data_IF_135456814879
#
_entry.id   IF_135456814879
#
_cell.length_a   1.000
_cell.length_b   1.000
_cell.length_c   1.000
_cell.angle_alpha   90.00
_cell.angle_beta   90.00
_cell.angle_gamma   90.00
#
_symmetry.space_group_name_H-M   'P 1'
#
loop_
_entity.id
_entity.type
_entity.pdbx_description
1 polymer ?
#
# COMPACT_ATOMS: atom_id res chain seq x y z
N UNK A 1 1.90 6.02 -4.54
CA UNK A 1 2.26 7.24 -5.25
C UNK A 1 1.09 7.86 -5.58
N UNK A 2 -0.30 8.14 -6.22
CA UNK A 2 -1.09 9.05 -6.37
C UNK A 2 -1.59 9.65 -4.42
N UNK A 3 -1.49 8.37 -3.72
CA UNK A 3 -1.24 9.27 -2.11
C UNK A 3 -0.80 9.69 -1.90
N UNK A 4 0.63 9.84 -2.29
CA UNK A 4 1.48 10.64 -1.95
C UNK A 4 1.50 11.74 -2.27
N UNK A 5 1.68 11.82 -3.30
CA UNK A 5 1.25 13.13 -4.03
C UNK A 5 -0.37 13.73 -3.24
N UNK A 6 -1.25 13.24 -3.27
CA UNK A 6 -2.36 13.91 -2.10
C UNK A 6 -2.39 14.28 -0.90
N UNK A 7 -1.67 13.62 -0.65
CA UNK A 7 -1.50 13.91 1.32
C UNK A 7 -0.45 15.06 1.24
N UNK A 8 0.15 14.97 0.29
CA UNK A 8 1.05 16.79 0.32
C UNK A 8 0.31 17.68 -0.58
N UNK A 9 -1.10 17.53 -0.90
CA UNK A 9 -1.45 18.50 -1.73
C UNK A 9 -0.47 19.04 -3.18
N UNK A 10 0.25 17.80 -3.80
CA UNK A 10 1.04 17.67 -5.04
C UNK A 10 0.11 17.77 -6.22
N UNK A 11 0.00 18.42 -7.23
CA UNK A 11 -0.78 17.99 -8.28
C UNK A 11 0.50 17.64 -9.05
N UNK A 12 -0.20 16.33 -9.86
CA UNK A 12 -0.04 15.36 -10.65
C UNK A 12 -0.79 14.87 -11.64
N UNK A 13 -0.13 14.94 -12.85
CA UNK A 13 -0.52 14.01 -13.93
C UNK A 13 -0.57 12.30 -14.20
N UNK A 14 -1.46 11.67 -15.00
CA UNK A 14 -1.67 10.68 -14.69
C UNK A 14 -1.64 10.44 -15.97
N UNK A 15 -0.70 9.47 -17.14
CA UNK A 15 -0.56 9.09 -18.59
C UNK A 15 -0.68 7.63 -18.44
N UNK A 16 -1.86 6.96 -18.71
CA UNK A 16 -2.28 5.70 -19.57
C UNK A 16 -1.24 4.98 -19.60
N UNK A 17 -0.70 3.83 -19.21
CA UNK A 17 0.16 3.29 -19.94
C UNK A 17 -0.27 2.20 -21.29
N UNK A 18 0.47 2.78 -22.23
CA UNK A 18 0.49 2.28 -23.61
C UNK A 18 1.38 0.88 -23.63
N UNK A 19 0.48 -0.62 -23.29
CA UNK A 19 1.57 -1.62 -23.54
C UNK A 19 2.19 -1.60 -24.61
N UNK A 20 2.12 -1.71 -25.89
CA UNK A 20 3.04 -2.13 -27.07
C UNK A 20 4.19 -0.89 -26.66
N UNK A 21 3.60 0.55 -26.42
CA UNK A 21 4.32 1.89 -26.27
C UNK A 21 5.91 1.15 -25.58
N UNK A 22 5.21 1.03 -23.91
CA UNK A 22 5.85 0.60 -23.24
C UNK A 22 6.79 -0.94 -23.51
N UNK A 23 7.25 -1.66 -24.04
CA UNK A 23 7.74 -2.49 -24.47
C UNK A 23 8.80 -2.50 -25.76
N UNK A 24 8.33 -1.07 -26.20
CA UNK A 24 9.16 -0.90 -27.45
C UNK A 24 10.11 -0.17 -27.19
N UNK A 25 9.84 0.46 -25.88
CA UNK A 25 11.15 1.50 -25.38
C UNK A 25 11.73 1.84 -24.43
N UNK A 26 12.50 0.60 -24.32
CA UNK A 26 13.53 0.06 -23.00
C UNK A 26 14.39 1.31 -22.34
N UNK A 27 14.45 1.91 -23.15
CA UNK A 27 15.40 3.60 -22.85
C UNK A 27 14.06 4.37 -21.68
N UNK A 28 13.15 4.78 -21.83
CA UNK A 28 11.99 5.05 -20.81
C UNK A 28 11.51 4.39 -20.29
N UNK A 29 11.70 2.59 -20.34
CA UNK A 29 10.98 1.54 -19.32
C UNK A 29 12.46 0.47 -19.19
N UNK A 30 13.43 0.39 -18.66
CA UNK A 30 14.45 -0.25 -18.45
C UNK A 30 14.14 -1.72 -18.48
N UNK A 31 13.19 -2.10 -17.54
CA UNK A 31 12.34 -3.25 -17.42
C UNK A 31 11.40 -3.79 -18.22
N UNK A 32 10.88 -2.89 -19.13
CA UNK A 32 9.88 -3.20 -19.84
C UNK A 32 8.29 -2.82 -19.03
N UNK A 33 8.52 -2.34 -17.85
CA UNK A 33 7.50 -2.68 -16.89
C UNK A 33 7.09 -1.24 -16.46
N UNK A 34 5.65 -0.87 -15.74
CA UNK A 34 5.39 0.45 -15.22
C UNK A 34 5.26 -0.39 -13.71
N UNK A 35 5.27 0.62 -12.94
CA UNK A 35 5.09 2.35 -12.82
C UNK A 35 6.62 2.79 -13.43
N UNK A 36 6.60 4.15 -13.98
CA UNK A 36 7.33 5.10 -13.85
C UNK A 36 6.66 6.27 -13.56
N UNK A 37 7.64 7.40 -13.10
CA UNK A 37 7.88 8.61 -12.14
C UNK A 37 8.73 9.58 -13.29
N UNK A 38 8.19 10.66 -13.86
CA UNK A 38 8.73 11.56 -14.36
C UNK A 38 9.01 12.95 -13.21
N UNK A 39 10.42 13.51 -12.65
CA UNK A 39 9.65 14.54 -11.64
C UNK A 39 11.06 15.54 -12.02
N UNK A 40 10.82 16.94 -12.91
CA UNK A 40 12.04 17.22 -13.61
C UNK A 40 13.03 16.41 -14.45
N UNK A 41 14.36 16.79 -13.44
CA UNK A 41 15.27 15.71 -14.06
C UNK A 41 15.57 14.28 -13.46
N UNK A 42 14.70 13.66 -12.64
CA UNK A 42 14.36 12.67 -12.21
C UNK A 42 13.63 11.83 -13.10
N UNK A 43 13.69 10.94 -13.89
CA UNK A 43 13.06 9.45 -14.16
C UNK A 43 13.36 8.01 -13.60
N UNK A 44 12.14 7.55 -13.06
CA UNK A 44 12.62 6.59 -12.48
C UNK A 44 11.05 5.48 -12.61
N UNK A 45 12.21 4.56 -12.40
CA UNK A 45 10.95 3.51 -12.33
C UNK A 45 11.22 1.76 -11.63
N UNK A 46 10.05 1.93 -11.48
CA UNK A 46 10.08 0.43 -9.76
C UNK A 46 9.55 1.26 -8.88
N UNK A 47 8.21 0.66 -8.40
CA UNK A 47 7.20 1.17 -7.64
C UNK A 47 7.92 1.80 -6.22
N UNK A 48 8.87 1.11 -5.60
CA UNK A 48 9.17 1.04 -4.49
C UNK A 48 10.25 2.40 -4.15
N UNK A 49 11.23 1.97 -5.61
CA UNK A 49 11.91 3.10 -5.57
C UNK A 49 11.67 4.40 -6.30
N UNK A 50 10.27 4.48 -6.52
CA UNK A 50 9.62 5.93 -6.51
C UNK A 50 9.28 5.95 -5.33
N UNK A 51 8.51 5.08 -4.65
CA UNK A 51 8.09 5.38 -3.54
C UNK A 51 9.09 6.16 -2.33
N UNK A 52 10.19 5.26 -2.25
CA UNK A 52 11.70 6.04 -1.55
C UNK A 52 12.05 7.35 -1.81
N UNK A 53 12.19 7.33 -2.83
CA UNK A 53 12.30 8.93 -3.36
C UNK A 53 11.43 9.75 -3.26
N UNK A 54 9.79 9.71 -3.40
CA UNK A 54 8.99 10.60 -2.96
C UNK A 54 8.98 11.09 -1.31
N UNK A 55 9.32 9.82 -0.83
CA UNK A 55 9.33 9.82 0.90
C UNK A 55 10.30 10.53 1.38
N UNK A 56 12.00 10.94 0.66
CA UNK A 56 12.64 11.82 0.94
C UNK A 56 12.39 13.20 0.69
N UNK A 57 11.68 13.18 -0.40
CA UNK A 57 11.50 14.85 -1.47
C UNK A 57 10.42 15.54 -0.12
N UNK A 58 9.43 14.60 0.07
CA UNK A 58 7.95 15.08 1.42
C UNK A 58 8.65 15.09 2.55
N UNK A 59 9.64 14.42 3.04
CA UNK A 59 10.23 14.13 4.57
C UNK A 59 9.09 12.94 5.11
N UNK A 60 8.45 12.13 4.23
CA UNK A 60 7.98 11.05 4.93
C UNK A 60 8.91 9.53 5.53
N UNK A 61 10.08 9.92 4.99
CA UNK A 61 10.84 8.84 5.33
C UNK A 61 11.63 8.50 6.49
N UNK A 62 10.97 9.13 7.58
CA UNK A 62 11.37 8.96 8.98
C UNK A 62 12.33 10.44 9.10
N UNK A 63 12.98 10.82 10.84
CA UNK A 63 13.45 11.75 11.12
C UNK A 63 15.18 11.51 11.13
N UNK A 64 15.25 10.22 11.11
CA UNK A 64 16.27 9.71 11.54
C UNK A 64 16.73 7.66 10.79
N UNK A 65 17.82 7.54 10.53
CA UNK A 65 18.28 6.20 10.01
C UNK A 65 17.17 5.23 10.89
N UNK A 66 17.06 5.24 12.05
CA UNK A 66 16.12 4.73 12.65
C UNK A 66 14.81 4.56 12.59
N UNK A 67 14.06 5.60 11.98
CA UNK A 67 12.95 5.97 11.77
C UNK A 67 12.64 5.27 9.76
N UNK A 68 14.10 5.42 9.65
CA UNK A 68 13.81 5.04 8.24
C UNK A 68 14.09 3.33 8.07
N UNK A 69 15.26 3.07 8.62
CA UNK A 69 14.94 1.67 8.86
C UNK A 69 13.43 0.84 8.94
N UNK A 70 12.50 1.30 9.54
CA UNK A 70 11.38 0.92 10.32
C UNK A 70 10.24 1.52 9.40
N UNK A 71 10.52 2.57 8.37
CA UNK A 71 9.94 2.88 7.20
C UNK A 71 10.06 1.53 6.45
N UNK A 72 11.43 1.18 5.69
CA UNK A 72 11.53 0.12 4.76
C UNK A 72 11.10 -1.05 5.11
N UNK A 73 11.57 -1.55 6.49
CA UNK A 73 11.07 -2.76 6.68
C UNK A 73 9.48 -2.94 6.59
N UNK A 74 8.66 -1.72 7.15
CA UNK A 74 7.10 -2.09 6.71
C UNK A 74 6.68 -1.60 4.99
N UNK A 75 7.70 -1.15 4.48
CA UNK A 75 6.93 -1.16 2.79
C UNK A 75 7.12 -2.24 1.96
N UNK A 76 8.47 -3.21 2.64
CA UNK A 76 8.32 -4.06 2.26
C UNK A 76 7.94 -5.68 2.66
N UNK A 77 7.17 -5.57 4.06
CA UNK A 77 6.11 -6.46 4.61
C UNK A 77 5.00 -6.14 3.90
N UNK A 78 4.83 -4.87 3.74
CA UNK A 78 3.37 -4.28 3.12
C UNK A 78 3.68 -5.35 1.48
N UNK A 79 4.79 -5.04 0.74
CA UNK A 79 4.68 -5.52 -0.39
C UNK A 79 4.59 -6.84 -0.71
N UNK A 80 5.35 -7.57 0.05
CA UNK A 80 4.97 -9.05 0.37
C UNK A 80 3.41 -9.78 0.51
N UNK A 81 2.56 -8.71 1.48
CA UNK A 81 1.18 -9.15 1.49
C UNK A 81 0.54 -8.97 -0.11
N UNK A 82 1.22 -7.65 -0.42
CA UNK A 82 0.35 -7.46 -2.11
C UNK A 82 0.20 -8.11 -3.06
N UNK A 83 1.62 -8.86 -2.93
CA UNK A 83 1.94 -10.35 -4.34
C UNK A 83 1.04 -11.11 -4.21
N UNK A 84 0.43 -11.30 -2.42
CA UNK A 84 -0.75 -12.44 -2.12
C UNK A 84 -2.04 -12.24 -2.45
N UNK A 85 -1.58 -10.89 -2.18
CA UNK A 85 -3.50 -9.99 -2.45
C UNK A 85 -3.53 -10.20 -4.37
N UNK A 86 -2.45 -9.83 -4.92
CA UNK A 86 -2.62 -10.30 -6.36
C UNK A 86 -2.74 -11.22 -7.30
N UNK A 87 -2.18 -12.57 -6.00
CA UNK A 87 -2.98 -14.14 -6.50
C UNK A 87 -3.98 -14.07 -6.44
N UNK A 88 -4.41 -13.79 -5.74
CA UNK A 88 -6.24 -13.88 -5.16
C UNK A 88 -6.97 -13.42 -6.00
N UNK A 89 -6.23 -12.24 -6.89
CA UNK A 89 -7.20 -11.54 -7.45
C UNK A 89 -6.58 -11.81 -9.32
N UNK A 90 -5.29 -12.35 -9.74
CA UNK A 90 -5.19 -12.60 -11.48
C UNK A 90 -5.52 -14.34 -11.13
N UNK A 91 -4.95 -14.83 -10.14
CA UNK A 91 -4.59 -16.52 -10.35
C UNK A 91 -6.07 -17.02 -9.92
N UNK A 92 -6.53 -17.43 -8.63
CA UNK A 92 -7.37 -17.52 -7.71
C UNK A 92 -9.20 -16.56 -8.60
N UNK A 93 -8.77 -15.21 -9.09
CA UNK A 93 -9.74 -14.89 -9.54
C UNK A 93 -11.34 -14.67 -8.17
N UNK A 94 -10.90 -14.24 -7.18
CA UNK A 94 -11.66 -14.52 -6.13
C UNK A 94 -12.65 -15.30 -5.92
N UNK A 95 -12.23 -16.60 -6.20
CA UNK A 95 -13.65 -18.01 -5.98
C UNK A 95 -13.65 -18.10 -4.63
N UNK A 96 -14.80 -18.31 -3.94
CA UNK A 96 -15.17 -18.47 -3.10
C UNK A 96 -14.32 -19.35 -1.71
N UNK A 97 -13.51 -20.26 -2.21
CA UNK A 97 -12.64 -21.26 -1.70
C UNK A 97 -11.55 -20.52 -1.44
N UNK A 98 -10.88 -20.02 -2.42
CA UNK A 98 -9.76 -18.93 -2.16
C UNK A 98 -9.79 -18.33 -1.64
N UNK A 99 -10.42 -17.09 -1.20
CA UNK A 99 -11.03 -16.59 -0.34
C UNK A 99 -11.08 -17.06 1.11
N UNK A 100 -11.81 -18.02 1.06
CA UNK A 100 -11.90 -18.49 2.28
C UNK A 100 -10.38 -18.91 3.28
N UNK A 101 -9.32 -19.34 1.76
CA UNK A 101 -7.79 -20.17 2.49
C UNK A 101 -6.92 -19.19 2.40
N UNK A 102 -7.47 -17.58 1.78
CA UNK A 102 -6.45 -16.75 1.78
C UNK A 102 -6.52 -15.98 2.97
N UNK A 103 -8.33 -15.56 3.57
CA UNK A 103 -8.41 -15.08 4.94
C UNK A 103 -7.93 -16.22 5.26
N UNK A 104 -7.64 -17.09 6.17
CA UNK A 104 -7.21 -18.54 7.09
C UNK A 104 -5.95 -18.04 7.50
N UNK A 105 -5.03 -18.19 5.96
CA UNK A 105 -3.67 -17.90 5.98
C UNK A 105 -3.26 -16.70 6.17
N UNK A 106 -4.02 -15.55 6.01
CA UNK A 106 -3.35 -14.20 5.52
C UNK A 106 -3.73 -13.31 6.99
N UNK A 107 -5.27 -13.34 6.63
CA UNK A 107 -5.83 -12.36 7.88
C UNK A 107 -6.67 -13.17 9.25
N UNK A 108 -6.58 -14.24 9.50
CA UNK A 108 -6.82 -15.29 10.52
C UNK A 108 -5.97 -15.05 11.84
N UNK A 109 -6.31 -14.17 12.76
CA UNK A 109 -5.26 -14.09 14.01
C UNK A 109 -4.73 -15.41 14.31
N UNK A 110 -5.36 -16.46 14.45
CA UNK A 110 -5.46 -17.40 14.80
C UNK A 110 -4.17 -18.29 14.24
N UNK A 111 -3.66 -17.74 12.71
CA UNK A 111 -2.64 -19.04 11.88
C UNK A 111 -1.34 -18.10 12.16
N UNK A 112 -1.14 -16.99 12.88
CA UNK A 112 -0.11 -16.21 13.07
C UNK A 112 1.17 -17.13 13.38
N UNK A 113 1.50 -18.09 13.73
CA UNK A 113 2.77 -19.18 14.23
C UNK A 113 2.90 -20.16 13.15
N UNK A 114 2.43 -19.96 11.75
CA UNK A 114 2.69 -20.35 10.69
C UNK A 114 3.83 -20.22 10.36
N UNK A 115 4.99 -21.21 10.17
CA UNK A 115 6.23 -20.60 9.63
C UNK A 115 6.45 -19.92 8.42
N UNK A 116 6.17 -20.29 7.14
CA UNK A 116 5.67 -20.04 6.18
C UNK A 116 4.96 -19.01 5.24
N UNK A 117 3.84 -18.98 6.38
CA UNK A 117 2.68 -18.35 6.33
C UNK A 117 1.72 -18.15 7.50
N UNK A 118 0.59 -17.51 7.41
CA UNK A 118 -0.01 -17.04 8.54
C UNK A 118 0.19 -15.33 8.68
N UNK A 119 -1.38 -14.83 9.69
CA UNK A 119 -1.94 -13.18 9.67
C UNK A 119 -1.31 -12.59 9.47
N UNK A 120 -0.67 -11.93 8.28
CA UNK A 120 0.00 -11.27 7.71
C UNK A 120 -0.45 -9.69 8.53
N UNK A 121 -1.75 -9.50 8.10
CA UNK A 121 -2.28 -8.49 8.86
C UNK A 121 -1.90 -7.84 10.26
N UNK A 122 -2.28 -9.57 10.85
CA UNK A 122 -1.53 -9.51 12.59
C UNK A 122 -0.35 -8.57 12.83
N UNK A 123 0.55 -8.90 11.76
CA UNK A 123 1.75 -8.31 11.66
C UNK A 123 1.73 -6.49 12.10
N UNK A 124 0.88 -6.14 10.99
CA UNK A 124 0.36 -4.92 10.47
C UNK A 124 0.05 -3.84 11.89
N UNK A 125 -0.75 -5.12 12.70
CA UNK A 125 -1.86 -5.10 13.87
C UNK A 125 -0.48 -4.77 14.97
N UNK A 126 0.27 -5.69 14.92
CA UNK A 126 1.28 -5.37 16.24
C UNK A 126 2.15 -4.83 15.84
N UNK A 127 2.84 -4.43 14.87
CA UNK A 127 3.82 -2.96 14.71
C UNK A 127 2.95 -1.69 14.62
N UNK A 128 1.57 -1.62 14.41
CA UNK A 128 0.98 -0.36 14.68
C UNK A 128 0.81 0.20 16.29
N UNK A 129 0.43 -1.04 16.86
CA UNK A 129 0.54 -1.30 18.25
C UNK A 129 1.59 -0.67 19.10
N UNK A 130 3.27 -1.56 19.01
CA UNK A 130 4.02 -1.09 18.82
C UNK A 130 4.99 0.23 18.82
N UNK A 131 4.50 0.93 18.03
CA UNK A 131 4.70 2.68 17.85
C UNK A 131 3.87 3.21 18.69
N UNK A 132 4.24 3.37 19.86
CA UNK A 132 3.77 4.18 20.40
C UNK A 132 3.21 5.47 20.53
N UNK A 133 4.64 6.13 20.06
CA UNK A 133 4.71 7.34 19.54
C UNK A 133 3.43 8.08 18.33
N UNK A 134 3.12 7.01 17.83
CA UNK A 134 2.18 7.11 16.74
C UNK A 134 0.26 7.39 17.11
N UNK A 135 0.33 6.46 18.17
CA UNK A 135 -0.79 6.63 19.17
C UNK A 135 -2.32 5.44 18.01
N UNK A 136 -1.89 4.39 17.42
CA UNK A 136 -2.67 4.15 16.58
C UNK A 136 -3.09 4.74 15.19
N UNK A 137 -2.47 5.97 14.87
CA UNK A 137 -2.32 6.53 14.04
C UNK A 137 -0.97 7.32 12.70
N UNK A 138 0.04 5.83 13.39
CA UNK A 138 1.16 5.98 12.41
C UNK A 138 2.15 4.78 13.09
N UNK A 139 2.78 4.27 11.82
CA UNK A 139 3.69 3.41 12.41
C UNK A 139 4.73 3.20 12.43
N UNK A 140 5.59 4.38 12.25
CA UNK A 140 6.84 4.93 12.66
C UNK A 140 6.47 6.62 13.08
N UNK A 141 7.26 6.60 14.39
CA UNK A 141 7.37 8.10 15.29
C UNK A 141 6.22 8.63 15.21
N UNK A 142 5.90 9.90 15.46
CA UNK A 142 4.61 10.46 15.62
C UNK A 142 3.64 10.90 14.63
N UNK A 143 4.26 11.10 13.17
CA UNK A 143 3.94 11.82 12.18
C UNK A 143 3.53 10.61 10.85
N UNK A 144 2.90 11.43 10.09
CA UNK A 144 2.74 10.86 8.86
C UNK A 144 4.14 10.23 7.88
N UNK A 145 4.11 9.08 7.64
CA UNK A 145 5.28 8.47 6.77
C UNK A 145 4.94 7.63 5.39
N UNK A 146 5.54 7.17 4.73
CA UNK A 146 5.57 6.34 3.58
C UNK A 146 5.09 4.61 4.21
N UNK A 147 5.38 4.60 5.09
CA UNK A 147 4.99 3.28 5.58
C UNK A 147 3.13 3.43 6.13
N UNK A 148 2.64 4.61 6.47
CA UNK A 148 1.87 4.76 6.45
C UNK A 148 0.58 4.63 5.05
N UNK A 149 1.08 5.47 4.13
CA UNK A 149 0.46 5.62 2.95
C UNK A 149 0.47 4.01 2.66
N UNK A 150 1.88 3.36 2.58
CA UNK A 150 1.68 1.94 1.78
C UNK A 150 0.81 0.78 2.67
N UNK A 151 0.55 0.80 4.24
CA UNK A 151 0.01 0.42 4.91
C UNK A 151 -1.58 0.57 4.86
N UNK A 152 -2.31 1.88 4.36
CA UNK A 152 -3.16 2.47 4.30
C UNK A 152 -4.10 1.78 2.71
N UNK A 153 -2.76 1.96 1.96
CA UNK A 153 -3.37 1.19 0.62
C UNK A 153 -3.84 -0.27 0.66
N UNK A 154 -2.87 -0.96 1.16
CA UNK A 154 -2.87 -2.47 0.99
C UNK A 154 -4.15 -2.71 2.14
N UNK A 155 -4.65 -2.15 2.99
CA UNK A 155 -5.68 -1.81 4.09
C UNK A 155 -6.80 -1.57 2.93
N UNK A 156 -7.15 -0.75 2.44
CA UNK A 156 -8.34 -0.38 1.30
C UNK A 156 -8.19 -1.56 0.38
N UNK A 157 -7.46 -1.87 0.15
CA UNK A 157 -7.15 -3.53 -0.90
C UNK A 157 -8.12 -4.47 -0.45
N UNK A 158 -7.99 -4.73 0.64
CA UNK A 158 -8.49 -5.81 1.83
C UNK A 158 -9.78 -5.35 1.95
N UNK A 159 -9.84 -4.56 2.91
CA UNK A 159 -11.46 -3.91 2.98
C UNK A 159 -12.76 -4.17 2.14
N UNK A 160 -11.95 -4.11 0.88
CA UNK A 160 -13.19 -4.51 -0.08
C UNK A 160 -13.38 -5.64 -0.37
N UNK A 161 -12.64 -6.51 -0.10
CA UNK A 161 -12.75 -8.05 0.02
C UNK A 161 -13.45 -8.63 1.37
N UNK A 162 -12.97 -8.31 2.35
CA UNK A 162 -12.97 -8.67 3.41
C UNK A 162 -13.59 -7.91 4.50
N UNK A 163 -14.11 -6.62 4.26
CA UNK A 163 -14.27 -5.43 5.26
C UNK A 163 -15.18 -6.14 6.38
N UNK A 164 -15.95 -7.20 7.02
CA UNK A 164 -16.19 -7.51 7.88
C UNK A 164 -15.51 -8.29 8.62
N UNK A 165 -14.93 -9.36 8.34
CA UNK A 165 -13.60 -10.07 8.67
C UNK A 165 -12.64 -9.39 9.58
N UNK A 166 -12.11 -8.32 8.73
CA UNK A 166 -11.07 -7.27 9.06
C UNK A 166 -11.21 -6.12 9.97
N UNK A 167 -12.19 -5.75 10.22
CA UNK A 167 -13.33 -5.08 11.12
C UNK A 167 -13.31 -5.79 12.35
N UNK A 168 -13.78 -6.89 12.20
CA UNK A 168 -13.63 -8.28 13.40
C UNK A 168 -12.39 -8.05 14.16
N UNK A 169 -12.09 -8.97 13.20
CA UNK A 169 -10.43 -9.24 14.08
C UNK A 169 -9.56 -8.26 14.43
N UNK A 170 -9.62 -7.43 13.54
CA UNK A 170 -8.79 -6.02 13.88
C UNK A 170 -9.13 -4.60 13.61
N UNK A 171 -9.79 -3.85 14.91
CA UNK A 171 -10.48 -2.99 14.37
C UNK A 171 -9.41 -1.63 15.51
N UNK A 172 -8.49 -1.88 15.26
CA UNK A 172 -7.56 -0.70 15.46
C UNK A 172 -6.54 -0.66 14.03
N UNK A 173 -6.70 -1.45 13.23
CA UNK A 173 -6.34 -1.13 11.85
C UNK A 173 -7.36 -0.57 10.96
N UNK A 174 -8.57 -0.78 11.40
CA UNK A 174 -9.71 -0.26 11.28
C UNK A 174 -9.58 0.96 11.31
N UNK A 175 -9.45 1.52 12.38
CA UNK A 175 -9.37 2.61 13.09
C UNK A 175 -8.38 3.82 12.28
N UNK A 176 -6.85 2.52 12.05
CA UNK A 176 -5.80 3.98 11.40
C UNK A 176 -6.14 3.78 9.71
N UNK A 177 -7.00 3.07 9.31
CA UNK A 177 -7.66 3.25 7.69
C UNK A 177 -8.21 4.25 7.88
N UNK A 178 -9.05 4.85 8.69
CA UNK A 178 -10.49 5.43 8.72
C UNK A 178 -9.52 6.79 8.79
N UNK A 179 -8.28 6.87 9.91
CA UNK A 179 -7.67 7.79 10.43
C UNK A 179 -7.07 8.94 9.09
N UNK A 180 -6.08 7.98 8.77
CA UNK A 180 -5.52 8.22 7.29
C UNK A 180 -6.82 8.44 5.82
N UNK A 181 -7.76 8.04 5.87
CA UNK A 181 -8.60 8.40 4.87
C UNK A 181 -9.25 9.61 5.30
N UNK A 182 -9.02 10.41 6.40
CA UNK A 182 -9.87 11.33 6.85
C UNK A 182 -8.72 12.78 6.45
N UNK A 183 -7.24 12.59 6.14
CA UNK A 183 -6.50 13.61 6.49
C UNK A 183 -7.13 14.46 4.70
N UNK A 184 -6.56 15.40 5.40
CA UNK A 184 -6.77 16.34 4.31
C UNK A 184 -6.19 15.89 2.38
N UNK A 185 -6.33 16.19 1.61
CA UNK A 185 -5.80 15.65 0.33
C UNK A 185 -6.12 14.30 0.10
N UNK A 186 -5.87 13.51 1.08
CA UNK A 186 -6.18 12.07 0.42
C UNK A 186 -7.65 11.83 0.75
N UNK A 187 -8.43 12.58 1.74
CA UNK A 187 -9.87 12.67 1.91
C UNK A 187 -10.65 13.00 0.35
N UNK A 188 -10.22 14.24 -0.15
CA UNK A 188 -10.34 14.78 -1.93
C UNK A 188 -9.94 13.76 -2.80
N UNK A 189 -8.45 13.18 -2.66
CA UNK A 189 -8.24 12.67 -3.70
C UNK A 189 -9.46 10.99 -3.58
N UNK A 190 -9.54 10.62 -2.42
CA UNK A 190 -10.51 9.27 -2.37
C UNK A 190 -11.68 9.77 -2.59
N UNK A 191 -12.33 10.59 -2.62
CA UNK A 191 -13.73 11.30 -3.70
C UNK A 191 -13.17 11.76 -5.17
N UNK A 192 -12.35 11.96 -5.60
CA UNK A 192 -12.21 12.63 -6.45
C UNK A 192 -12.00 11.84 -8.01
N UNK A 193 -11.93 12.10 -9.24
CA UNK A 193 -12.12 11.47 -10.39
C UNK A 193 -10.87 11.20 -10.59
N UNK A 194 -9.38 11.45 -10.05
CA UNK A 194 -7.96 10.56 -9.86
C UNK A 194 -7.99 9.55 -9.15
N UNK A 195 -9.29 9.45 -8.99
CA UNK A 195 -9.42 7.89 -7.81
C UNK A 195 -9.83 6.75 -8.71
N UNK A 196 -8.88 5.72 -9.66
CA UNK A 196 -9.54 4.97 -10.55
C UNK A 196 -10.92 4.05 -9.91
N UNK A 197 -11.78 3.81 -10.87
CA UNK A 197 -12.74 3.19 -9.99
C UNK A 197 -12.54 1.45 -10.43
N UNK A 198 -11.84 0.97 -11.29
CA UNK A 198 -11.28 -0.38 -11.24
C UNK A 198 -10.24 0.01 -10.38
N UNK A 199 -9.83 -1.23 -9.08
CA UNK A 199 -8.70 -1.28 -8.70
C UNK A 199 -7.54 -1.76 -9.41
N UNK A 200 -7.97 -3.19 -10.00
CA UNK A 200 -7.18 -3.87 -10.74
C UNK A 200 -7.39 -4.31 -11.77
N UNK A 201 -6.95 -4.59 -12.84
CA UNK A 201 -6.66 -4.44 -14.28
C UNK A 201 -7.67 -5.58 -15.10
N UNK A 202 -7.87 -6.72 -14.35
CA UNK A 202 -9.25 -7.90 -14.11
C UNK A 202 -10.79 -7.35 -14.06
N UNK A 203 -10.79 -6.02 -13.21
CA UNK A 203 -12.33 -5.26 -13.02
C UNK A 203 -12.54 -6.16 -11.64
N UNK A 204 -11.85 -7.07 -11.16
CA UNK A 204 -12.01 -7.96 -9.47
C UNK A 204 -11.34 -6.75 -8.47
N UNK A 205 -11.82 -7.32 -7.41
CA UNK A 205 -11.30 -6.11 -6.30
C UNK A 205 -12.24 -5.29 -5.61
#
# INVERSE_FOLDING_TARGET
>A
MKLTFASQHVAFEVEPVDHAAMKAHPELYPFLQCPRLVDGEYDIVQSNAILRYLARKYKLYGKDEHEAIAVDMIMEGVESLRVKYLNLIYQDKLEPEAKAVYWKTHGDPETAEGRNGGAHLRHLSRLLARNTAGAGKAFVGSSLSMADLCAFDVLDLHSRIFGEELKAAYPDLATFHAHVAALPGVKEYLAGPQRVAAVNGNSLG
#
